data_IF_095851021848
#
_entry.id   IF_095851021848
#
_cell.length_a   1.000
_cell.length_b   1.000
_cell.length_c   1.000
_cell.angle_alpha   90.00
_cell.angle_beta   90.00
_cell.angle_gamma   90.00
#
_symmetry.space_group_name_H-M   'P 1'
#
loop_
_entity.id
_entity.type
_entity.pdbx_description
1 polymer ?
#
# COMPACT_ATOMS: atom_id res chain seq x y z
N UNK A 1 10.66 31.70 -7.11
CA UNK A 1 10.14 30.08 -7.35
C UNK A 1 10.24 29.65 -8.38
N UNK A 2 11.12 29.04 -9.07
CA UNK A 2 11.61 28.32 -10.23
C UNK A 2 10.20 28.04 -10.86
N UNK A 3 10.15 27.58 -12.04
CA UNK A 3 8.89 27.05 -13.55
C UNK A 3 9.08 25.78 -12.43
N UNK A 4 10.21 25.17 -12.35
CA UNK A 4 10.16 23.89 -12.09
C UNK A 4 9.02 23.38 -10.63
N UNK A 5 10.00 24.40 -10.02
CA UNK A 5 8.92 24.18 -8.44
C UNK A 5 7.21 24.25 -8.19
N UNK A 6 6.92 25.12 -9.54
CA UNK A 6 5.53 25.36 -9.76
C UNK A 6 4.99 24.39 -10.73
N UNK A 7 5.42 23.76 -11.50
CA UNK A 7 5.06 22.69 -12.02
C UNK A 7 4.82 21.60 -10.86
N UNK A 8 5.60 20.81 -10.02
CA UNK A 8 6.32 20.04 -9.37
C UNK A 8 4.81 20.11 -8.50
N UNK A 9 4.32 21.57 -7.91
CA UNK A 9 3.58 21.60 -7.09
C UNK A 9 2.03 21.46 -7.75
N UNK A 10 2.29 21.87 -8.63
CA UNK A 10 0.48 21.32 -9.89
C UNK A 10 0.42 20.36 -9.77
N UNK A 11 1.34 19.19 -10.27
CA UNK A 11 1.72 17.77 -10.03
C UNK A 11 1.63 17.36 -8.85
N UNK A 12 1.58 17.58 -7.78
CA UNK A 12 1.09 17.42 -6.37
C UNK A 12 0.08 17.25 -6.48
N UNK A 13 -0.46 18.47 -6.25
CA UNK A 13 -1.82 19.03 -6.24
C UNK A 13 -2.85 18.37 -7.23
N UNK A 14 -2.72 18.41 -7.90
CA UNK A 14 -3.71 17.05 -9.21
C UNK A 14 -3.80 15.63 -8.44
N UNK A 15 -2.52 15.23 -8.27
CA UNK A 15 -2.18 13.68 -7.71
C UNK A 15 -2.94 13.55 -6.64
N UNK A 16 -3.00 14.50 -5.53
CA UNK A 16 -3.24 14.78 -4.43
C UNK A 16 -5.61 14.52 -4.30
N UNK A 17 -6.18 15.51 -5.28
CA UNK A 17 -6.93 15.50 -5.48
C UNK A 17 -7.60 13.98 -6.31
N UNK A 18 -6.58 13.68 -7.17
CA UNK A 18 -7.19 12.06 -8.03
C UNK A 18 -7.19 11.07 -6.62
N UNK A 19 -6.62 11.19 -5.93
CA UNK A 19 -6.36 9.91 -4.74
C UNK A 19 -6.81 10.51 -3.84
N UNK A 20 -7.57 11.80 -3.21
CA UNK A 20 -8.68 11.37 -2.17
C UNK A 20 -10.06 11.16 -3.38
N UNK A 21 -10.41 11.26 -4.49
CA UNK A 21 -11.23 10.87 -5.20
C UNK A 21 -11.65 9.53 -5.06
N UNK A 22 -10.70 8.66 -4.86
CA UNK A 22 -10.30 7.23 -4.89
C UNK A 22 -10.29 6.63 -4.08
N UNK A 23 -9.96 7.57 -2.67
CA UNK A 23 -10.14 7.01 -1.69
C UNK A 23 -11.51 6.95 -1.42
N UNK A 24 -12.74 8.47 -1.41
CA UNK A 24 -13.71 8.62 -1.04
C UNK A 24 -14.42 7.49 -2.02
N UNK A 25 -14.51 7.16 -3.32
CA UNK A 25 -14.84 5.97 -4.29
C UNK A 25 -14.67 4.46 -3.54
N UNK A 26 -14.04 4.05 -2.85
CA UNK A 26 -13.27 3.11 -2.36
C UNK A 26 -13.78 3.38 -1.12
N UNK A 27 -14.40 3.97 -0.38
CA UNK A 27 -15.16 4.01 1.22
C UNK A 27 -16.22 3.62 0.88
N UNK A 28 -16.54 4.81 0.01
CA UNK A 28 -18.18 4.58 -0.40
C UNK A 28 -18.51 3.26 -0.51
N UNK A 29 -17.73 2.18 -1.73
CA UNK A 29 -17.67 0.93 -1.94
C UNK A 29 -17.83 0.22 -0.31
N UNK A 30 -16.66 0.10 -0.16
CA UNK A 30 -16.76 -0.69 1.38
C UNK A 30 -17.96 -0.75 2.09
N UNK A 31 -18.42 0.52 2.23
CA UNK A 31 -19.52 0.74 3.32
C UNK A 31 -20.75 0.26 2.74
N UNK A 32 -21.36 0.20 1.13
CA UNK A 32 -22.14 -0.58 0.70
C UNK A 32 -22.30 -1.66 0.59
N UNK A 33 -20.60 -2.51 0.90
CA UNK A 33 -20.79 -3.34 1.13
C UNK A 33 -20.90 -4.44 2.61
N UNK A 34 -20.20 -3.75 3.35
CA UNK A 34 -20.10 -3.96 4.68
C UNK A 34 -21.40 -3.82 5.62
N UNK A 35 -22.10 -2.34 5.17
CA UNK A 35 -23.42 -1.97 5.96
C UNK A 35 -24.49 -3.20 6.04
N UNK A 36 -24.82 -3.71 4.67
CA UNK A 36 -25.64 -5.09 4.69
C UNK A 36 -25.52 -5.82 4.69
N UNK A 37 -24.09 -6.38 5.07
CA UNK A 37 -23.69 -7.43 5.99
C UNK A 37 -23.70 -7.85 7.29
N UNK A 38 -23.55 -6.21 7.78
CA UNK A 38 -23.86 -6.03 9.35
C UNK A 38 -25.08 -5.91 10.48
N UNK A 39 -26.00 -5.67 9.00
CA UNK A 39 -27.44 -5.34 9.56
C UNK A 39 -27.95 -6.77 9.16
N UNK A 40 -27.71 -7.33 8.40
CA UNK A 40 -28.71 -8.43 8.04
C UNK A 40 -28.63 -9.69 9.03
N UNK A 41 -27.02 -9.91 9.85
CA UNK A 41 -26.91 -10.70 10.70
C UNK A 41 -27.20 -12.32 10.21
N UNK A 42 -26.91 -12.16 9.05
CA UNK A 42 -27.41 -13.37 7.86
C UNK A 42 -25.68 -14.13 7.80
N UNK A 43 -25.09 -14.51 8.81
CA UNK A 43 -24.05 -15.45 9.23
C UNK A 43 -23.94 -16.51 8.00
N UNK A 44 -23.31 -16.69 7.06
CA UNK A 44 -22.15 -17.33 6.84
C UNK A 44 -20.57 -15.89 6.29
N UNK A 45 -20.07 -15.12 7.23
CA UNK A 45 -18.61 -14.50 6.80
C UNK A 45 -17.75 -15.54 6.87
N UNK A 46 -17.87 -17.22 6.57
CA UNK A 46 -17.05 -18.16 6.07
C UNK A 46 -17.31 -18.38 4.89
N UNK A 47 -17.90 -17.77 3.93
CA UNK A 47 -18.20 -17.79 2.86
C UNK A 47 -17.17 -16.83 2.23
N UNK A 48 -15.85 -17.97 1.47
CA UNK A 48 -14.65 -17.42 1.21
C UNK A 48 -14.55 -16.23 0.13
N UNK A 49 -15.60 -16.02 -0.75
CA UNK A 49 -16.12 -14.96 -1.82
C UNK A 49 -16.37 -13.78 -1.09
N UNK A 50 -17.04 -13.62 -0.06
CA UNK A 50 -17.45 -11.90 0.89
C UNK A 50 -16.25 -12.05 1.34
N UNK A 51 -15.30 -12.62 2.08
CA UNK A 51 -14.51 -12.82 3.10
C UNK A 51 -13.54 -12.00 2.38
N UNK A 52 -12.68 -12.51 1.62
CA UNK A 52 -12.06 -11.77 -0.05
C UNK A 52 -12.41 -10.24 -0.74
N UNK A 53 -13.65 -10.30 -1.11
CA UNK A 53 -14.31 -9.64 -1.52
C UNK A 53 -13.84 -8.35 -0.22
N UNK A 54 -13.84 -8.65 1.00
CA UNK A 54 -14.31 -6.84 2.16
C UNK A 54 -12.84 -6.78 2.26
N UNK A 55 -11.70 -7.87 2.35
CA UNK A 55 -10.33 -7.67 2.94
C UNK A 55 -9.67 -7.02 1.66
N UNK A 56 -10.01 -7.38 0.63
CA UNK A 56 -9.52 -6.76 -0.99
C UNK A 56 -10.08 -5.05 -0.68
N UNK A 57 -11.52 -4.84 -0.58
CA UNK A 57 -11.24 -3.68 -0.50
C UNK A 57 -10.99 -2.80 0.65
N UNK A 58 -10.80 -3.47 1.91
CA UNK A 58 -9.97 -3.04 2.76
C UNK A 58 -8.45 -2.31 2.54
N UNK A 59 -8.16 -3.36 1.86
CA UNK A 59 -6.43 -3.14 1.02
C UNK A 59 -6.49 -2.27 0.11
N UNK A 60 -7.41 -2.01 -0.62
CA UNK A 60 -7.90 -0.88 -1.62
C UNK A 60 -7.69 0.64 -1.01
N UNK A 61 -8.45 0.88 -0.22
CA UNK A 61 -8.19 1.89 0.53
C UNK A 61 -7.20 2.09 1.70
N UNK A 62 -6.25 1.15 2.06
CA UNK A 62 -5.55 1.06 2.69
C UNK A 62 -3.74 1.57 2.06
N UNK A 63 -3.84 1.02 0.34
CA UNK A 63 -3.17 1.45 -0.49
C UNK A 63 -3.26 2.88 -0.81
N UNK A 64 -4.48 3.24 -1.09
CA UNK A 64 -4.92 4.79 -1.68
C UNK A 64 -4.27 5.49 -0.21
N UNK A 65 -4.57 5.41 0.81
CA UNK A 65 -4.21 5.95 2.32
C UNK A 65 -2.48 6.12 2.23
N UNK A 66 -1.85 5.15 1.97
CA UNK A 66 -0.54 4.98 1.69
C UNK A 66 -0.16 5.82 0.87
N UNK A 67 -0.80 5.91 -0.47
CA UNK A 67 -0.13 6.78 -1.62
C UNK A 67 -0.29 7.93 -1.66
N UNK A 68 -1.39 8.74 -0.88
CA UNK A 68 -1.35 10.06 -0.44
C UNK A 68 -0.19 10.67 0.44
N UNK A 69 -0.30 9.71 1.84
CA UNK A 69 1.25 9.84 2.65
C UNK A 69 2.59 10.33 1.83
N UNK A 70 2.43 9.03 0.84
CA UNK A 70 4.08 8.60 0.59
C UNK A 70 4.70 10.20 -1.10
N UNK A 71 3.08 10.83 -1.24
CA UNK A 71 3.26 11.24 -2.13
C UNK A 71 3.34 12.92 -0.64
N UNK A 72 2.25 13.46 -0.36
CA UNK A 72 2.20 14.61 0.46
C UNK A 72 3.61 14.76 1.29
N UNK A 73 3.99 14.03 1.50
CA UNK A 73 5.24 13.79 2.93
C UNK A 73 6.05 14.38 2.15
N UNK A 74 6.84 13.95 1.45
CA UNK A 74 8.30 14.15 0.58
C UNK A 74 7.80 15.85 0.23
N UNK A 75 6.74 16.04 -0.49
CA UNK A 75 6.26 17.80 -1.26
C UNK A 75 6.76 18.49 -0.49
N UNK A 76 6.76 18.57 1.43
CA UNK A 76 6.28 19.04 2.01
C UNK A 76 8.28 19.73 2.39
N UNK A 77 8.61 18.71 2.66
CA UNK A 77 10.19 18.96 2.47
C UNK A 77 11.16 18.94 1.66
N UNK A 78 12.02 20.12 1.61
CA UNK A 78 12.98 20.25 0.72
C UNK A 78 14.23 19.04 0.75
N UNK A 79 14.19 17.81 0.88
CA UNK A 79 15.31 16.70 0.88
C UNK A 79 15.09 15.66 0.17
N UNK A 80 15.14 15.61 -1.34
CA UNK A 80 15.74 14.08 -1.75
C UNK A 80 14.56 12.98 -1.20
N UNK A 81 14.26 12.04 -2.40
CA UNK A 81 14.33 10.75 -2.41
C UNK A 81 12.91 10.33 -1.61
N UNK A 82 12.05 10.13 -2.51
CA UNK A 82 10.34 9.53 -2.58
C UNK A 82 10.99 8.40 -1.48
N UNK A 83 10.61 8.12 0.05
CA UNK A 83 10.87 7.40 0.94
C UNK A 83 10.65 6.25 0.53
N UNK A 84 11.73 5.29 0.01
CA UNK A 84 11.79 4.13 -0.99
C UNK A 84 11.11 3.05 0.36
N UNK A 85 11.14 3.07 1.27
CA UNK A 85 11.13 2.22 2.22
C UNK A 85 9.21 2.26 2.29
N UNK A 86 8.71 3.37 2.22
CA UNK A 86 7.28 3.80 2.58
C UNK A 86 7.02 2.82 0.92
N UNK A 87 7.41 2.86 -0.46
CA UNK A 87 7.23 2.38 -1.47
C UNK A 87 7.09 1.51 -1.57
N UNK A 88 8.06 1.05 -1.08
CA UNK A 88 8.21 -0.76 -0.77
C UNK A 88 6.89 -1.15 0.32
N UNK A 89 7.09 -0.28 1.21
CA UNK A 89 5.83 -1.32 2.30
C UNK A 89 4.16 -1.08 1.55
N UNK A 90 4.32 -0.11 0.63
CA UNK A 90 3.04 -0.47 -0.09
C UNK A 90 2.74 -1.48 -1.28
N UNK A 91 4.17 -1.62 -2.04
CA UNK A 91 4.39 -2.64 -2.70
C UNK A 91 3.86 -4.19 -2.13
N UNK A 92 4.56 -4.68 -0.62
CA UNK A 92 4.48 -5.51 0.02
C UNK A 92 2.84 -5.46 0.65
N UNK A 93 1.71 -4.61 0.74
CA UNK A 93 0.59 -4.19 1.14
C UNK A 93 -0.24 -4.72 0.06
N UNK A 94 0.37 -4.02 -1.09
CA UNK A 94 -0.51 -4.54 -2.72
C UNK A 94 -0.17 -6.22 -2.86
N UNK A 95 1.16 -6.54 -2.45
CA UNK A 95 1.05 -8.37 -2.44
C UNK A 95 0.46 -9.20 -1.85
N UNK A 96 0.34 -8.60 -0.81
CA UNK A 96 -0.40 -9.41 0.19
C UNK A 96 -1.89 -9.29 -0.21
N UNK A 97 -2.46 -8.32 -0.74
CA UNK A 97 -4.12 -8.00 -1.51
C UNK A 97 -3.66 -9.60 -2.35
N UNK A 98 -3.14 -9.29 -2.50
CA UNK A 98 -2.63 -11.10 -4.17
C UNK A 98 -3.11 -12.01 -3.16
N UNK A 99 -2.47 -12.57 -2.22
CA UNK A 99 -2.52 -13.73 -1.70
C UNK A 99 -4.19 -13.82 -0.78
N UNK A 100 -4.57 -12.67 -0.21
CA UNK A 100 -5.75 -12.53 0.24
C UNK A 100 -7.05 -13.04 -0.62
N UNK A 101 -6.91 -12.54 -1.61
CA UNK A 101 -7.82 -13.00 -2.92
C UNK A 101 -7.37 -14.22 -3.48
N UNK A 102 -6.43 -14.87 -3.43
CA UNK A 102 -6.07 -16.29 -3.84
C UNK A 102 -6.55 -17.12 -3.03
N UNK A 103 -7.86 -17.61 -3.49
CA UNK A 103 -8.57 -19.12 -3.50
C UNK A 103 -7.53 -20.04 -3.76
N UNK A 104 -6.75 -20.77 -2.47
CA UNK A 104 -6.89 -22.41 -2.30
C UNK A 104 -7.36 -23.29 -3.14
N UNK A 105 -8.46 -23.20 -3.59
CA UNK A 105 -8.79 -24.42 -3.82
C UNK A 105 -9.06 -24.62 -5.64
N UNK A 106 -8.93 -23.83 -6.20
CA UNK A 106 -8.55 -22.96 -7.61
C UNK A 106 -7.78 -22.80 -8.12
N UNK A 107 -6.59 -22.22 -7.69
CA UNK A 107 -5.34 -21.76 -8.09
C UNK A 107 -4.40 -23.36 -8.10
N UNK A 108 -3.63 -23.17 -9.03
CA UNK A 108 -2.58 -23.83 -9.43
C UNK A 108 -1.20 -23.91 -7.85
N UNK A 109 -0.59 -25.04 -7.40
CA UNK A 109 0.25 -24.62 -6.43
C UNK A 109 1.56 -24.24 -6.98
N UNK A 110 1.53 -24.03 -8.25
CA UNK A 110 2.98 -23.13 -8.85
C UNK A 110 2.72 -21.72 -8.77
N UNK A 111 1.79 -21.20 -8.81
CA UNK A 111 1.29 -19.58 -8.71
C UNK A 111 1.21 -19.18 -7.14
N UNK A 112 0.82 -20.39 -6.57
CA UNK A 112 0.96 -20.14 -4.57
C UNK A 112 2.57 -19.51 -4.44
N UNK A 113 3.10 -20.50 -5.48
CA UNK A 113 5.07 -21.04 -4.62
C UNK A 113 5.20 -19.47 -5.63
N UNK A 114 4.91 -19.01 -6.41
CA UNK A 114 5.39 -17.84 -7.62
C UNK A 114 5.11 -17.04 -6.70
N UNK A 115 3.91 -16.64 -6.44
CA UNK A 115 3.68 -15.39 -5.42
C UNK A 115 4.70 -15.61 -3.64
N UNK A 116 4.81 -16.84 -3.61
CA UNK A 116 5.64 -16.71 -2.09
C UNK A 116 7.02 -16.68 -2.30
N UNK A 117 7.32 -16.88 -3.65
CA UNK A 117 9.30 -16.67 -3.59
C UNK A 117 9.46 -14.82 -3.96
N UNK A 118 8.33 -14.22 -4.83
CA UNK A 118 7.96 -13.04 -5.28
C UNK A 118 7.81 -12.71 -3.64
N UNK A 119 7.62 -12.64 -2.71
CA UNK A 119 7.11 -12.18 -1.23
C UNK A 119 8.29 -11.83 -0.41
N UNK A 120 9.56 -13.03 -0.55
CA UNK A 120 10.34 -13.40 0.06
C UNK A 120 11.75 -12.68 -0.66
N UNK A 121 11.74 -12.51 -2.19
CA UNK A 121 12.35 -11.73 -2.69
C UNK A 121 12.17 -10.20 -2.40
N UNK A 122 10.87 -9.74 -2.00
CA UNK A 122 10.67 -8.51 -1.68
C UNK A 122 10.99 -7.88 -0.18
N UNK A 123 10.64 -9.22 0.37
CA UNK A 123 11.21 -8.99 1.91
C UNK A 123 12.65 -9.06 1.81
N UNK A 124 13.53 -9.64 1.28
CA UNK A 124 14.88 -9.35 1.28
C UNK A 124 15.45 -7.95 0.87
N UNK A 125 14.78 -7.63 -0.25
CA UNK A 125 14.75 -5.77 -0.74
C UNK A 125 15.16 -5.46 0.30
N UNK A 126 13.65 -5.41 1.29
CA UNK A 126 13.29 -4.44 2.19
C UNK A 126 14.09 -4.44 3.86
N UNK A 127 14.82 -6.02 3.95
CA UNK A 127 15.62 -6.16 4.45
C UNK A 127 17.01 -5.34 4.39
N UNK A 128 17.11 -5.50 2.96
CA UNK A 128 18.73 -4.83 2.75
C UNK A 128 18.96 -3.53 2.59
N UNK A 129 17.49 -3.25 2.37
CA UNK A 129 17.51 -1.30 2.42
C UNK A 129 17.64 -1.03 3.94
N UNK A 130 17.10 -1.83 4.67
CA UNK A 130 16.57 -1.32 6.42
C UNK A 130 18.05 -1.61 7.00
N UNK A 131 19.33 -2.39 6.43
CA UNK A 131 20.59 -2.47 6.88
C UNK A 131 21.35 -1.49 6.69
N UNK A 132 21.37 -1.10 5.55
CA UNK A 132 21.78 0.47 5.08
C UNK A 132 21.30 1.97 5.63
N UNK A 133 20.00 1.75 6.07
CA UNK A 133 19.53 2.79 6.54
C UNK A 133 20.11 3.07 7.85
N UNK A 134 20.74 1.29 8.61
CA UNK A 134 21.01 1.76 10.22
C UNK A 134 22.64 1.94 10.29
N UNK A 135 23.34 1.92 8.78
CA UNK A 135 24.59 2.13 8.92
C UNK A 135 25.68 3.43 8.59
N UNK A 136 24.28 3.84 7.77
CA UNK A 136 24.22 5.63 8.32
C UNK A 136 23.73 6.47 9.56
N UNK A 137 23.10 5.87 9.97
CA UNK A 137 22.96 6.79 11.53
C UNK A 137 24.10 6.32 12.35
N UNK A 138 24.92 5.77 12.24
CA UNK A 138 26.06 4.61 12.90
C UNK A 138 27.41 5.40 12.63
N UNK A 139 27.32 5.63 11.44
CA UNK A 139 28.85 6.58 10.71
C UNK A 139 28.49 8.24 12.17
N UNK A 140 27.42 8.65 11.69
CA UNK A 140 27.40 10.16 12.50
C UNK A 140 27.77 10.26 13.86
N UNK A 141 27.61 9.29 14.74
CA UNK A 141 27.43 8.95 16.22
C UNK A 141 29.28 9.12 16.10
N UNK A 142 30.20 8.62 15.03
CA UNK A 142 31.16 8.23 15.52
C UNK A 142 32.25 9.38 15.27
N UNK A 143 31.96 10.32 15.01
CA UNK A 143 32.25 11.94 14.16
C UNK A 143 32.45 12.58 15.42
N UNK A 144 31.48 12.28 16.55
CA UNK A 144 31.20 13.18 17.81
C UNK A 144 32.57 13.16 19.02
#
# INVERSE_FOLDING_TARGET
>A
MSAYERFEQLVVLALSLIIASVIMMALLQLCRRVVPLLISGAIDPLDHDVFQALFGSIFTVLIALEFKHSIVRPALRRNSIVQVRTVLLIALLALSRKFVILDSAATPALTIAALGFATLVLGIVCWLLRERDKDDLRESDKDE
#
